data_IF_075855791530
#
_entry.id   IF_075855791530
#
_cell.length_a   1.000
_cell.length_b   1.000
_cell.length_c   1.000
_cell.angle_alpha   90.00
_cell.angle_beta   90.00
_cell.angle_gamma   90.00
#
_symmetry.space_group_name_H-M   'P 1'
#
loop_
_entity.id
_entity.type
_entity.pdbx_description
1 polymer ?
#
# COMPACT_ATOMS: atom_id res chain seq x y z
N UNK A 1 42.57 -40.23 -7.61
CA UNK A 1 43.49 -40.55 -8.97
C UNK A 1 43.32 -42.22 -8.99
N UNK A 2 43.27 -42.73 -10.18
CA UNK A 2 43.33 -44.07 -10.85
C UNK A 2 42.00 -44.44 -10.24
N UNK A 3 40.85 -44.61 -11.37
CA UNK A 3 41.09 -45.31 -12.90
C UNK A 3 41.47 -46.89 -12.74
N UNK A 4 40.83 -47.64 -13.87
CA UNK A 4 39.94 -47.46 -14.49
C UNK A 4 39.86 -49.56 -14.84
N UNK A 5 38.49 -49.96 -15.46
CA UNK A 5 38.06 -51.01 -16.30
C UNK A 5 38.72 -52.12 -16.04
N UNK A 6 37.60 -52.90 -16.05
CA UNK A 6 37.79 -54.15 -16.88
C UNK A 6 36.46 -55.29 -16.93
N UNK A 7 35.67 -55.30 -17.81
CA UNK A 7 35.42 -56.26 -18.71
C UNK A 7 35.16 -57.48 -18.82
N UNK A 8 33.94 -58.17 -18.57
CA UNK A 8 33.13 -59.47 -19.34
C UNK A 8 32.39 -58.95 -20.03
N UNK A 9 32.41 -58.58 -21.49
CA UNK A 9 31.88 -59.93 -22.28
C UNK A 9 31.13 -61.20 -21.72
N UNK A 10 29.70 -61.34 -22.50
CA UNK A 10 29.27 -61.51 -23.92
C UNK A 10 28.13 -62.31 -23.83
N UNK A 11 27.17 -61.51 -24.75
CA UNK A 11 26.73 -62.92 -25.85
C UNK A 11 25.55 -61.83 -26.90
N UNK A 12 25.52 -61.11 -27.66
CA UNK A 12 25.64 -61.64 -29.35
C UNK A 12 24.00 -61.54 -29.43
N UNK A 13 24.65 -60.84 -30.89
CA UNK A 13 23.43 -60.75 -31.91
C UNK A 13 22.03 -60.84 -32.17
N UNK A 14 21.01 -59.80 -32.69
CA UNK A 14 20.98 -60.26 -34.09
C UNK A 14 20.13 -58.67 -34.54
N UNK A 15 20.58 -57.85 -35.85
CA UNK A 15 20.18 -57.24 -36.52
C UNK A 15 18.61 -57.36 -37.00
N UNK A 16 18.20 -56.41 -36.88
CA UNK A 16 17.36 -56.23 -38.08
C UNK A 16 16.76 -54.69 -38.06
N UNK A 17 16.32 -54.45 -39.34
CA UNK A 17 16.67 -53.10 -39.56
C UNK A 17 15.05 -52.40 -39.82
N UNK A 18 15.50 -50.96 -39.74
CA UNK A 18 14.20 -49.82 -40.27
C UNK A 18 12.94 -49.90 -40.14
N UNK A 19 12.20 -48.97 -40.06
CA UNK A 19 10.87 -48.16 -39.93
C UNK A 19 10.58 -47.01 -39.62
N UNK A 20 10.81 -46.07 -40.14
CA UNK A 20 10.02 -44.46 -39.94
C UNK A 20 8.09 -44.29 -39.60
N UNK A 21 7.65 -43.62 -38.78
CA UNK A 21 6.65 -43.13 -38.60
C UNK A 21 6.23 -42.54 -37.03
N UNK A 22 6.76 -41.21 -37.06
CA UNK A 22 5.25 -39.79 -37.11
C UNK A 22 4.59 -39.80 -36.11
N UNK A 23 4.69 -38.82 -35.45
CA UNK A 23 4.21 -37.74 -34.31
C UNK A 23 2.92 -38.44 -33.58
N UNK A 24 2.78 -38.03 -32.36
CA UNK A 24 1.39 -37.21 -32.04
C UNK A 24 1.42 -37.06 -30.53
N UNK A 25 1.84 -35.75 -29.97
CA UNK A 25 1.67 -35.01 -28.50
C UNK A 25 0.18 -35.87 -27.97
N UNK A 26 0.43 -36.69 -27.15
CA UNK A 26 -0.88 -36.75 -25.68
C UNK A 26 -1.11 -35.70 -25.10
N UNK A 27 -1.84 -34.55 -25.71
CA UNK A 27 -2.45 -34.03 -24.76
C UNK A 27 -3.16 -34.14 -23.42
N UNK A 28 -3.34 -35.06 -22.44
CA UNK A 28 -4.19 -34.90 -21.67
C UNK A 28 -5.37 -33.53 -21.46
N UNK A 29 -6.34 -33.71 -22.51
CA UNK A 29 -7.41 -32.78 -22.07
C UNK A 29 -7.72 -32.38 -20.69
N UNK A 30 -7.49 -31.18 -19.91
CA UNK A 30 -7.97 -31.02 -18.95
C UNK A 30 -9.57 -30.51 -19.17
N UNK A 31 -10.85 -30.65 -18.78
CA UNK A 31 -11.93 -29.82 -18.94
C UNK A 31 -11.79 -29.62 -17.46
N UNK A 32 -11.52 -27.97 -17.72
CA UNK A 32 -11.89 -27.25 -16.28
C UNK A 32 -13.24 -26.70 -16.75
N UNK A 33 -14.67 -27.15 -16.10
CA UNK A 33 -15.64 -26.57 -16.04
C UNK A 33 -15.63 -26.45 -14.78
N UNK A 34 -15.39 -25.08 -14.75
CA UNK A 34 -15.87 -24.80 -13.66
C UNK A 34 -15.86 -23.12 -14.23
N UNK A 35 -17.68 -23.06 -14.64
CA UNK A 35 -18.81 -21.67 -14.24
C UNK A 35 -18.52 -20.76 -12.82
N UNK A 36 -17.67 -21.13 -12.34
CA UNK A 36 -17.29 -20.06 -10.65
C UNK A 36 -17.83 -18.44 -11.44
N UNK A 37 -19.14 -18.15 -11.13
CA UNK A 37 -19.06 -16.24 -11.44
C UNK A 37 -17.40 -15.97 -10.50
N UNK A 38 -16.59 -15.60 -11.26
CA UNK A 38 -15.89 -14.30 -10.64
C UNK A 38 -16.48 -13.27 -10.54
N UNK A 39 -16.61 -12.99 -9.57
CA UNK A 39 -17.13 -11.05 -8.96
C UNK A 39 -15.40 -10.53 -8.96
N UNK A 40 -15.55 -10.22 -10.15
CA UNK A 40 -14.19 -8.73 -10.57
C UNK A 40 -14.48 -7.76 -9.25
N UNK A 41 -13.48 -7.51 -8.30
CA UNK A 41 -13.26 -6.43 -7.10
C UNK A 41 -13.19 -5.09 -8.22
N UNK A 42 -14.43 -4.52 -7.61
CA UNK A 42 -14.51 -3.45 -8.53
C UNK A 42 -13.13 -1.79 -8.25
N UNK A 43 -13.05 -1.53 -8.92
CA UNK A 43 -11.78 -0.90 -8.90
C UNK A 43 -12.46 0.47 -8.15
N UNK A 44 -11.71 0.43 -6.44
CA UNK A 44 -12.04 1.57 -5.70
C UNK A 44 -11.11 2.74 -5.89
N UNK A 45 -12.14 3.96 -6.25
CA UNK A 45 -11.73 4.83 -7.09
C UNK A 45 -11.22 5.98 -5.71
N UNK A 46 -9.55 6.08 -5.47
CA UNK A 46 -9.25 6.60 -4.40
C UNK A 46 -9.47 7.89 -4.57
N UNK A 47 -10.10 9.19 -4.61
CA UNK A 47 -10.07 10.30 -4.41
C UNK A 47 -9.25 11.18 -3.67
N UNK A 48 -8.19 11.68 -4.53
CA UNK A 48 -6.96 12.70 -3.58
C UNK A 48 -7.53 14.03 -3.50
N UNK A 49 -7.52 14.58 -1.80
CA UNK A 49 -8.31 16.12 -1.64
C UNK A 49 -7.70 16.56 -2.66
N UNK A 50 -8.26 17.70 -2.94
CA UNK A 50 -7.90 19.10 -3.88
C UNK A 50 -8.78 20.12 -3.35
N UNK A 51 -7.26 21.27 -3.98
CA UNK A 51 -7.35 22.41 -3.43
C UNK A 51 -6.60 23.50 -2.92
N UNK A 52 -6.92 24.77 -2.78
CA UNK A 52 -6.00 25.42 -2.31
C UNK A 52 -5.48 25.32 -1.00
N UNK A 53 -4.17 25.55 -0.44
CA UNK A 53 -3.38 25.82 0.57
C UNK A 53 -4.42 25.94 1.79
N UNK A 54 -4.92 26.71 1.76
CA UNK A 54 -6.40 27.52 2.84
C UNK A 54 -7.04 26.29 2.97
N UNK A 55 -7.84 26.02 2.12
CA UNK A 55 -9.32 24.96 1.59
C UNK A 55 -8.83 23.47 2.59
N UNK A 56 -7.41 23.37 2.20
CA UNK A 56 -6.31 21.86 2.88
C UNK A 56 -6.23 21.74 3.87
N UNK A 57 -6.18 22.98 4.61
CA UNK A 57 -6.12 23.65 6.41
C UNK A 57 -7.19 23.17 6.36
N UNK A 58 -8.43 23.90 6.55
CA UNK A 58 -10.00 23.73 6.51
C UNK A 58 -10.18 22.30 6.94
N UNK A 59 -9.92 21.63 5.34
CA UNK A 59 -10.08 20.29 5.71
C UNK A 59 -9.41 19.41 6.47
N UNK A 60 -7.90 19.52 7.07
CA UNK A 60 -7.27 18.91 8.11
C UNK A 60 -7.68 18.67 9.63
N UNK A 61 -7.88 20.12 9.53
CA UNK A 61 -8.93 20.74 10.97
C UNK A 61 -9.84 19.73 11.08
N UNK A 62 -10.53 19.63 10.34
CA UNK A 62 -11.97 18.82 10.48
C UNK A 62 -12.14 17.23 10.25
N UNK A 63 -10.82 17.19 9.65
CA UNK A 63 -10.57 15.58 9.81
C UNK A 63 -9.81 14.94 10.99
N UNK A 64 -8.82 15.91 11.69
CA UNK A 64 -7.86 16.16 12.63
C UNK A 64 -9.68 15.92 13.88
N UNK A 65 -10.64 17.01 13.90
CA UNK A 65 -11.65 16.81 15.18
C UNK A 65 -12.00 15.73 15.05
N UNK A 66 -12.52 15.13 13.58
CA UNK A 66 -12.82 13.61 13.22
C UNK A 66 -12.63 12.61 13.78
N UNK A 67 -11.22 12.30 13.55
CA UNK A 67 -10.09 11.60 14.29
C UNK A 67 -9.84 11.57 16.12
N UNK A 68 -10.20 12.72 16.38
CA UNK A 68 -10.17 12.44 17.92
C UNK A 68 -11.54 11.91 18.44
N UNK A 69 -12.62 12.49 18.00
CA UNK A 69 -13.86 11.70 18.02
C UNK A 69 -14.11 10.13 17.82
N UNK A 70 -13.44 9.50 16.30
CA UNK A 70 -13.45 8.05 16.39
C UNK A 70 -12.86 7.57 16.96
N UNK A 71 -11.47 8.06 17.76
CA UNK A 71 -10.85 7.36 18.85
C UNK A 71 -11.22 7.26 19.96
N UNK A 72 -12.25 8.18 20.90
CA UNK A 72 -12.82 9.29 22.13
C UNK A 72 -13.96 7.66 21.75
N UNK A 73 -14.59 7.20 20.98
CA UNK A 73 -15.52 6.69 20.36
C UNK A 73 -15.18 4.71 20.45
N UNK A 74 -14.03 4.75 20.15
CA UNK A 74 -13.63 3.35 20.16
C UNK A 74 -13.63 2.76 18.69
N UNK A 75 -13.87 3.65 17.75
CA UNK A 75 -14.26 3.10 16.09
C UNK A 75 -13.33 3.16 15.85
N UNK A 76 -12.08 2.00 15.81
CA UNK A 76 -11.02 1.55 15.26
C UNK A 76 -11.11 1.73 13.85
N UNK A 77 -12.37 0.97 12.95
CA UNK A 77 -11.77 1.10 11.56
C UNK A 77 -12.13 2.31 11.15
N UNK A 78 -12.85 3.50 11.67
CA UNK A 78 -13.33 4.81 11.47
C UNK A 78 -12.14 5.70 11.41
N UNK A 79 -10.97 5.21 12.89
CA UNK A 79 -10.00 5.67 13.14
C UNK A 79 -9.04 5.85 11.90
N UNK A 80 -9.06 4.54 11.43
CA UNK A 80 -7.84 3.80 10.51
C UNK A 80 -8.26 4.85 8.92
N UNK A 81 -9.44 5.09 8.27
CA UNK A 81 -9.65 5.62 7.61
C UNK A 81 -9.66 7.18 7.52
N UNK A 82 -9.78 7.52 8.48
CA UNK A 82 -9.41 9.04 9.12
C UNK A 82 -8.44 9.35 9.34
N UNK A 83 -7.37 8.33 9.68
CA UNK A 83 -6.32 8.73 9.44
C UNK A 83 -5.59 9.02 8.31
N UNK A 84 -5.64 7.73 7.49
CA UNK A 84 -5.47 7.50 6.22
C UNK A 84 -6.47 8.59 5.38
N UNK A 85 -7.37 9.71 5.69
CA UNK A 85 -7.65 10.89 4.97
C UNK A 85 -6.18 12.36 5.79
N UNK A 86 -5.83 12.20 6.81
CA UNK A 86 -4.87 12.80 7.30
C UNK A 86 -3.86 12.98 6.03
N UNK A 87 -3.10 11.35 5.91
CA UNK A 87 -2.39 11.68 5.44
C UNK A 87 -2.36 11.91 4.02
N UNK A 88 -3.38 11.71 2.97
CA UNK A 88 -3.66 12.13 1.92
C UNK A 88 -3.87 13.60 1.63
N UNK A 89 -4.21 14.07 2.66
CA UNK A 89 -4.17 15.84 2.62
C UNK A 89 -3.14 16.15 3.14
N UNK A 90 -2.18 15.88 3.67
CA UNK A 90 -0.74 16.53 3.89
C UNK A 90 0.04 15.82 2.73
N UNK A 91 -0.36 14.39 1.81
CA UNK A 91 0.57 14.43 0.93
C UNK A 91 0.39 15.66 -0.18
N UNK A 92 -0.71 16.13 -0.31
CA UNK A 92 -1.19 17.21 -1.24
C UNK A 92 -0.58 18.71 -0.74
N UNK A 93 -0.98 18.49 0.69
CA UNK A 93 -0.65 20.31 0.98
C UNK A 93 0.59 20.33 1.36
N UNK A 94 1.58 19.45 1.90
CA UNK A 94 3.21 19.64 1.75
C UNK A 94 4.41 20.53 0.59
N UNK A 95 3.75 19.86 -0.79
CA UNK A 95 4.41 19.74 -2.03
C UNK A 95 3.44 21.49 -2.54
N UNK A 96 2.35 21.70 -1.55
CA UNK A 96 2.54 23.57 -1.96
C UNK A 96 2.74 24.32 -1.04
N UNK A 97 3.20 24.10 -0.08
CA UNK A 97 4.00 24.83 1.30
C UNK A 97 5.20 24.79 0.37
N UNK A 98 5.93 23.53 -0.13
CA UNK A 98 7.38 23.58 -0.47
C UNK A 98 7.41 24.77 -1.95
N UNK A 99 5.99 24.99 -2.44
CA UNK A 99 6.39 25.77 -3.71
C UNK A 99 5.76 26.95 -3.51
N UNK A 100 5.17 27.29 -2.75
CA UNK A 100 4.82 29.14 -2.02
C UNK A 100 6.42 29.69 -1.03
N UNK A 101 6.98 28.35 -0.71
CA UNK A 101 8.38 28.90 -0.07
C UNK A 101 8.18 30.01 0.90
N UNK A 102 9.38 30.68 0.70
CA UNK A 102 9.33 31.77 2.17
C UNK A 102 10.25 31.36 3.23
N UNK A 103 10.78 31.69 4.03
CA UNK A 103 11.39 31.88 4.96
C UNK A 103 11.58 30.90 6.11
N UNK A 104 10.18 31.01 6.23
CA UNK A 104 9.22 29.87 7.63
C UNK A 104 8.77 28.54 6.89
N UNK A 105 9.25 28.13 5.37
CA UNK A 105 8.38 27.57 4.95
C UNK A 105 8.92 25.73 5.24
N UNK A 106 10.53 25.67 5.61
CA UNK A 106 11.13 24.67 6.01
C UNK A 106 10.58 24.33 7.49
N UNK A 107 10.56 25.18 8.05
CA UNK A 107 9.23 25.21 9.94
C UNK A 107 8.39 24.85 9.91
N UNK A 108 7.39 25.49 8.51
CA UNK A 108 5.92 24.90 8.96
C UNK A 108 6.05 23.65 8.36
N UNK A 109 6.37 23.00 7.08
CA UNK A 109 6.69 21.63 6.97
C UNK A 109 7.11 20.75 8.16
N UNK A 110 8.09 20.78 8.52
CA UNK A 110 8.29 20.16 9.90
C UNK A 110 7.39 20.16 10.94
N UNK A 111 6.99 21.46 11.33
CA UNK A 111 5.30 21.81 12.24
C UNK A 111 4.69 20.85 12.02
N UNK A 112 4.00 20.60 10.61
CA UNK A 112 3.10 19.52 10.08
C UNK A 112 3.20 18.35 10.25
N UNK A 113 4.74 18.23 10.04
CA UNK A 113 4.96 16.65 10.04
C UNK A 113 4.83 16.11 11.48
N UNK A 114 5.35 16.98 12.56
CA UNK A 114 5.08 16.43 13.88
C UNK A 114 3.64 16.31 14.38
N UNK A 115 2.31 17.40 14.04
CA UNK A 115 1.10 17.72 13.52
C UNK A 115 0.87 15.92 13.27
N UNK A 116 0.79 15.44 12.12
CA UNK A 116 0.67 14.24 11.04
C UNK A 116 1.20 13.28 12.39
N UNK A 117 2.38 12.87 12.64
CA UNK A 117 2.98 12.13 13.70
C UNK A 117 2.08 11.76 14.70
N UNK A 118 1.31 13.17 15.88
CA UNK A 118 0.43 13.12 16.39
C UNK A 118 -0.92 12.32 16.46
N UNK A 119 -1.17 12.62 15.28
CA UNK A 119 -2.31 11.61 14.16
C UNK A 119 -2.23 10.61 13.93
N UNK A 120 -1.15 10.16 14.05
CA UNK A 120 -0.23 8.94 13.57
C UNK A 120 -0.21 7.69 15.15
N UNK A 121 0.28 8.67 16.21
CA UNK A 121 0.67 8.21 17.18
C UNK A 121 -0.86 7.63 18.04
N UNK A 122 -2.03 8.41 18.03
CA UNK A 122 -2.95 8.54 18.60
C UNK A 122 -3.72 7.26 18.01
N UNK A 123 -4.14 7.33 17.12
CA UNK A 123 -4.48 5.91 16.35
C UNK A 123 -4.05 4.28 16.69
N UNK A 124 -2.82 4.82 16.59
CA UNK A 124 -1.79 3.40 16.90
C UNK A 124 -1.77 2.99 18.68
N UNK A 125 -1.87 3.96 19.31
CA UNK A 125 -1.77 3.98 20.78
C UNK A 125 -3.38 3.58 21.22
N UNK A 126 -4.25 3.70 20.96
CA UNK A 126 -5.59 4.61 21.09
C UNK A 126 -5.95 5.42 21.50
N UNK A 127 -5.20 6.79 21.69
CA UNK A 127 -5.02 7.93 22.46
C UNK A 127 -5.12 8.93 21.98
N UNK A 128 -7.05 9.64 22.71
CA UNK A 128 -7.67 10.85 21.46
C UNK A 128 -6.80 12.16 22.17
N UNK A 129 -5.65 11.92 23.77
CA UNK A 129 -5.49 13.35 23.95
C UNK A 129 -4.56 13.44 22.70
N UNK A 130 -4.16 12.77 22.06
CA UNK A 130 -2.41 12.99 20.95
C UNK A 130 -3.03 13.74 19.63
N UNK A 131 -4.65 12.74 19.44
CA UNK A 131 -4.97 13.56 18.03
C UNK A 131 -6.16 15.31 18.56
N UNK A 132 -6.09 15.41 19.69
CA UNK A 132 -6.61 17.03 20.24
C UNK A 132 -5.02 17.37 20.48
N UNK A 133 -4.10 17.16 20.32
CA UNK A 133 -2.80 17.53 20.39
C UNK A 133 -2.60 18.10 19.23
N UNK A 134 -2.59 17.54 18.50
CA UNK A 134 -2.45 17.51 17.01
C UNK A 134 -3.46 18.68 16.43
N UNK A 135 -4.58 18.83 16.79
CA UNK A 135 -5.40 19.52 16.22
C UNK A 135 -4.80 21.25 16.82
N UNK A 136 -4.88 21.08 17.89
CA UNK A 136 -4.35 22.58 19.02
C UNK A 136 -2.86 22.71 17.96
N UNK A 137 -2.21 22.01 17.77
CA UNK A 137 -1.03 22.36 16.93
C UNK A 137 -0.77 23.03 15.54
N UNK A 138 -2.48 22.28 15.07
CA UNK A 138 -2.53 23.00 13.92
C UNK A 138 -3.27 24.48 13.75
N UNK A 139 -3.90 24.70 15.05
CA UNK A 139 -4.55 25.89 15.42
C UNK A 139 -3.89 27.14 15.87
N UNK A 140 -2.35 26.15 16.15
CA UNK A 140 -1.13 27.62 16.37
C UNK A 140 -0.68 27.71 15.25
N UNK A 141 -0.45 26.93 14.33
CA UNK A 141 0.55 26.93 13.18
C UNK A 141 -0.55 27.60 12.45
N UNK A 142 -1.67 27.73 11.93
CA UNK A 142 -2.58 28.56 11.07
C UNK A 142 -2.66 29.67 11.64
N UNK A 143 -2.52 30.39 12.80
CA UNK A 143 -2.60 31.72 13.56
C UNK A 143 -1.27 31.86 13.72
N UNK A 144 -0.06 31.63 13.16
CA UNK A 144 1.07 32.07 13.08
C UNK A 144 1.71 33.31 11.98
#
# INVERSE_FOLDING_TARGET
MHGERLHLLRQVRTCVLIGALIAVASSCATTINLAAPTTLAQPTVTTLPTGTTIELYAQLKSTLTDLSLAITNEDRPRAKTTLATVLDIWGVLKPQIDAEGGETADQTVEDMQRIVDLASSSVQRTRPADADKALRFLDLLIQS
#
